data_IF_823490246061
#
_entry.id   IF_823490246061
#
_cell.length_a   1.000
_cell.length_b   1.000
_cell.length_c   1.000
_cell.angle_alpha   90.00
_cell.angle_beta   90.00
_cell.angle_gamma   90.00
#
_symmetry.space_group_name_H-M   'P 1'
#
loop_
_entity.id
_entity.type
_entity.pdbx_description
1 polymer ?
#
# COMPACT_ATOMS: atom_id res chain seq x y z
N UNK A 1 41.99 35.63 4.93
CA UNK A 1 41.44 34.08 5.03
C UNK A 1 42.90 33.02 5.71
N UNK A 2 42.21 32.46 6.70
CA UNK A 2 42.84 31.21 7.18
C UNK A 2 42.87 29.73 5.97
N UNK A 3 43.84 29.53 5.73
CA UNK A 3 43.52 27.69 5.10
C UNK A 3 44.30 26.99 6.19
N UNK A 4 43.28 26.24 6.40
CA UNK A 4 43.65 24.76 7.21
C UNK A 4 43.41 23.59 7.37
N UNK A 5 43.65 22.78 6.89
CA UNK A 5 43.80 21.41 6.56
C UNK A 5 43.11 20.22 8.10
N UNK A 6 42.14 19.60 7.93
CA UNK A 6 41.61 19.10 9.05
C UNK A 6 41.69 17.88 8.58
N UNK A 7 43.12 16.97 9.24
CA UNK A 7 43.09 15.81 9.42
C UNK A 7 42.30 14.80 10.50
N UNK A 8 41.57 14.06 9.66
CA UNK A 8 40.78 13.17 10.72
C UNK A 8 41.94 12.18 10.87
N UNK A 9 41.70 11.29 12.34
CA UNK A 9 42.35 10.13 13.00
C UNK A 9 41.83 8.89 11.98
N UNK A 10 42.41 8.07 11.62
CA UNK A 10 42.19 7.15 10.52
C UNK A 10 41.13 6.28 11.94
N UNK A 11 40.30 6.17 11.90
CA UNK A 11 39.14 4.75 12.83
C UNK A 11 38.02 6.35 13.69
N UNK A 12 38.82 7.41 13.56
CA UNK A 12 37.50 8.23 14.43
C UNK A 12 36.22 7.67 13.75
N UNK A 13 35.36 7.26 15.14
CA UNK A 13 33.45 7.14 14.63
C UNK A 13 32.75 8.00 14.64
N UNK A 14 32.53 9.14 13.51
CA UNK A 14 32.13 10.70 13.50
C UNK A 14 31.30 10.57 12.32
N UNK A 15 29.91 10.34 12.50
CA UNK A 15 28.96 10.45 11.75
C UNK A 15 29.15 12.04 11.90
N UNK A 16 30.15 13.01 12.75
CA UNK A 16 29.18 14.41 12.70
C UNK A 16 30.93 14.65 12.41
N UNK A 17 31.15 15.96 11.65
CA UNK A 17 32.80 16.88 12.29
C UNK A 17 32.14 18.36 12.65
N UNK A 18 32.19 18.49 13.61
CA UNK A 18 32.68 20.09 14.39
C UNK A 18 33.65 19.84 14.56
N UNK A 19 33.98 21.52 14.14
CA UNK A 19 35.07 22.03 13.66
C UNK A 19 35.27 23.31 14.83
N UNK A 20 36.10 23.37 15.68
CA UNK A 20 36.46 24.04 16.84
C UNK A 20 37.24 25.06 16.60
N UNK A 21 37.15 26.35 15.86
CA UNK A 21 38.09 27.42 15.75
C UNK A 21 38.46 28.38 16.97
N UNK A 22 39.43 28.44 17.50
CA UNK A 22 39.94 29.02 18.44
C UNK A 22 40.62 30.22 18.38
N UNK A 23 40.03 31.54 18.50
CA UNK A 23 40.93 32.80 17.87
C UNK A 23 41.54 33.43 19.07
N UNK A 24 42.49 34.50 19.32
CA UNK A 24 42.80 35.33 20.27
C UNK A 24 41.49 36.29 20.69
N UNK A 25 40.24 35.94 19.97
CA UNK A 25 38.71 36.83 19.95
C UNK A 25 38.39 36.01 20.76
N UNK A 26 38.12 34.71 20.76
CA UNK A 26 37.05 33.99 21.33
C UNK A 26 37.43 32.26 20.31
N UNK A 27 36.22 31.47 20.87
CA UNK A 27 35.93 30.51 19.93
C UNK A 27 34.68 30.42 19.23
N UNK A 28 34.66 30.35 17.67
CA UNK A 28 33.50 29.64 17.04
C UNK A 28 33.99 27.72 16.80
N UNK A 29 32.52 27.91 16.64
CA UNK A 29 32.12 26.40 16.46
C UNK A 29 31.27 26.75 14.80
N UNK A 30 32.13 25.63 14.14
CA UNK A 30 31.39 25.55 12.92
C UNK A 30 31.24 24.00 12.27
N UNK A 31 29.82 24.08 11.68
CA UNK A 31 29.08 23.12 12.35
C UNK A 31 28.94 22.63 10.55
N UNK A 32 29.67 21.81 9.84
CA UNK A 32 29.60 21.50 8.21
C UNK A 32 27.95 21.06 7.87
N UNK A 33 27.19 20.44 9.08
CA UNK A 33 25.94 19.60 8.74
C UNK A 33 25.15 20.22 8.74
N UNK A 34 25.26 21.54 9.73
CA UNK A 34 24.63 22.71 9.82
C UNK A 34 24.26 24.00 9.18
N UNK A 35 25.50 24.16 8.95
CA UNK A 35 25.51 25.23 7.94
C UNK A 35 25.47 24.88 6.49
N UNK A 36 26.15 23.67 6.20
CA UNK A 36 26.33 23.45 5.00
C UNK A 36 25.17 22.76 4.25
N UNK A 37 24.36 21.76 5.02
CA UNK A 37 23.26 20.55 4.48
C UNK A 37 22.33 21.37 5.45
N UNK A 38 22.28 22.37 6.30
CA UNK A 38 20.85 22.65 7.11
C UNK A 38 20.36 21.62 8.29
N UNK A 39 21.37 20.80 8.43
CA UNK A 39 20.52 19.96 9.14
C UNK A 39 20.62 20.15 10.88
N UNK A 40 20.26 20.67 11.79
CA UNK A 40 20.21 21.03 12.83
C UNK A 40 20.55 19.64 14.18
N UNK A 41 21.64 20.31 14.57
CA UNK A 41 22.38 19.07 15.41
C UNK A 41 22.14 19.28 17.01
N UNK A 42 22.00 18.36 17.84
CA UNK A 42 21.90 18.63 19.67
C UNK A 42 23.09 17.67 19.85
N UNK A 43 23.90 18.47 20.88
CA UNK A 43 25.09 17.68 21.72
C UNK A 43 24.73 17.05 22.29
N UNK A 44 24.64 15.62 22.61
CA UNK A 44 24.85 14.97 23.98
C UNK A 44 26.32 14.78 24.52
N UNK A 45 25.99 15.73 25.70
CA UNK A 45 27.39 14.89 26.74
C UNK A 45 27.58 14.42 27.16
N UNK A 46 26.78 12.95 27.18
CA UNK A 46 27.28 11.49 27.57
C UNK A 46 28.03 11.02 26.40
N UNK A 47 27.85 11.13 25.51
CA UNK A 47 28.48 10.48 24.55
C UNK A 47 29.69 11.29 23.43
N UNK A 48 29.85 12.53 23.96
CA UNK A 48 30.66 13.25 23.65
C UNK A 48 30.65 13.74 21.97
N UNK A 49 29.46 13.38 21.63
CA UNK A 49 29.09 13.44 20.08
C UNK A 49 27.85 14.63 19.96
N UNK A 50 27.75 15.03 18.27
CA UNK A 50 26.20 15.43 18.00
C UNK A 50 25.41 14.65 17.18
N UNK A 51 24.40 14.33 17.54
CA UNK A 51 23.35 13.70 16.80
C UNK A 51 22.63 14.76 16.31
N UNK A 52 22.32 14.23 15.01
CA UNK A 52 21.55 15.29 13.95
C UNK A 52 19.78 15.20 14.48
N UNK A 53 19.13 16.10 15.10
CA UNK A 53 17.71 16.15 15.46
C UNK A 53 17.21 16.24 14.54
N UNK A 54 17.30 17.06 13.36
CA UNK A 54 16.34 17.32 12.11
C UNK A 54 16.16 16.14 11.27
N UNK A 55 15.97 14.95 11.20
CA UNK A 55 16.40 13.75 10.59
C UNK A 55 14.71 13.74 9.60
N UNK A 56 14.88 13.84 8.29
CA UNK A 56 13.64 13.17 7.57
C UNK A 56 12.35 11.97 7.91
N UNK A 57 13.42 11.24 8.30
CA UNK A 57 12.84 9.83 9.05
C UNK A 57 13.33 9.74 10.12
N UNK A 58 12.28 9.56 11.51
CA UNK A 58 12.91 8.56 12.95
C UNK A 58 13.18 7.16 12.45
N UNK A 59 13.93 6.53 13.47
CA UNK A 59 14.59 5.17 12.93
C UNK A 59 12.88 3.85 13.02
N UNK A 60 12.33 4.91 13.76
CA UNK A 60 11.13 4.14 13.73
C UNK A 60 9.68 4.35 12.63
N UNK A 61 10.01 5.47 11.82
CA UNK A 61 9.20 5.32 10.61
C UNK A 61 10.08 4.93 9.44
N UNK A 62 11.42 4.64 9.41
CA UNK A 62 11.91 3.82 8.52
C UNK A 62 11.33 2.19 8.87
N UNK A 63 11.49 2.25 10.12
CA UNK A 63 11.58 0.54 10.22
C UNK A 63 9.74 0.07 9.58
N UNK A 64 9.15 0.64 9.79
CA UNK A 64 7.51 0.85 9.69
C UNK A 64 7.57 0.99 7.75
N UNK A 65 8.37 1.60 7.41
CA UNK A 65 8.24 1.80 5.87
C UNK A 65 9.25 1.00 4.89
N UNK A 66 10.16 -0.07 5.95
CA UNK A 66 11.28 -0.94 5.09
C UNK A 66 9.83 -2.29 5.26
N UNK A 67 9.44 -2.61 6.76
CA UNK A 67 8.37 -3.16 6.98
C UNK A 67 7.42 -3.47 6.00
N UNK A 68 6.60 -2.10 5.99
CA UNK A 68 5.72 -2.21 4.82
C UNK A 68 6.33 -2.66 3.44
N UNK A 69 7.27 -2.19 2.80
CA UNK A 69 8.05 -2.73 1.44
C UNK A 69 8.31 -4.38 1.41
N UNK A 70 8.75 -4.40 2.85
CA UNK A 70 9.12 -6.35 2.54
C UNK A 70 7.68 -6.97 2.68
N UNK A 71 6.47 -6.55 3.41
CA UNK A 71 5.50 -6.92 3.13
C UNK A 71 4.57 -6.99 1.86
N UNK A 72 4.79 -6.28 1.11
CA UNK A 72 4.73 -6.11 -0.24
C UNK A 72 4.38 -7.13 -0.96
N UNK A 73 3.38 -7.62 -1.85
CA UNK A 73 3.25 -8.72 -2.60
C UNK A 73 3.38 -8.58 -4.12
N UNK A 74 2.94 -6.51 -4.25
CA UNK A 74 2.95 -6.09 -5.46
C UNK A 74 4.29 -6.10 -6.36
N UNK A 75 5.10 -5.74 -5.25
CA UNK A 75 6.73 -5.80 -5.97
C UNK A 75 7.39 -6.85 -6.35
N UNK A 76 8.40 -7.24 -7.08
CA UNK A 76 9.53 -7.93 -7.05
C UNK A 76 10.22 -8.20 -6.25
N UNK A 77 11.32 -9.04 -5.75
CA UNK A 77 12.01 -9.38 -4.92
C UNK A 77 12.94 -8.35 -4.94
N UNK A 78 13.37 -8.04 -6.06
CA UNK A 78 14.55 -7.21 -6.72
C UNK A 78 14.57 -5.47 -6.34
N UNK A 79 12.88 -5.29 -6.52
CA UNK A 79 12.47 -3.96 -6.33
C UNK A 79 12.39 -3.54 -4.61
N UNK A 80 11.59 -4.40 -3.92
CA UNK A 80 12.07 -4.81 -2.64
C UNK A 80 13.48 -4.78 -1.86
N UNK A 81 14.17 -5.51 -2.64
CA UNK A 81 15.63 -5.15 -1.97
C UNK A 81 16.30 -3.67 -2.37
N UNK A 82 15.90 -3.24 -3.51
CA UNK A 82 16.31 -2.28 -4.17
C UNK A 82 15.57 -1.15 -2.86
N UNK A 83 14.29 -0.79 -2.68
CA UNK A 83 14.10 0.27 -1.93
C UNK A 83 14.37 -0.10 -0.71
N UNK A 84 14.37 -0.88 0.14
CA UNK A 84 15.10 -1.49 1.34
C UNK A 84 16.37 -0.81 1.44
N UNK A 85 16.94 -1.07 0.26
CA UNK A 85 18.63 -0.76 0.89
C UNK A 85 18.37 1.27 0.70
N UNK A 86 17.71 1.57 -0.15
CA UNK A 86 17.53 3.15 -0.14
C UNK A 86 16.84 3.51 1.41
N UNK A 87 16.02 3.28 1.16
CA UNK A 87 15.30 3.42 3.22
C UNK A 87 16.11 3.23 4.43
N UNK A 88 17.25 2.20 4.66
CA UNK A 88 18.44 2.44 4.73
C UNK A 88 19.62 2.94 5.09
N UNK A 89 19.80 3.66 3.60
CA UNK A 89 20.35 4.62 3.10
C UNK A 89 20.58 5.94 4.14
N UNK A 90 19.13 6.29 4.32
CA UNK A 90 18.63 8.02 5.17
C UNK A 90 18.99 7.50 6.65
N UNK A 91 19.35 6.32 7.12
CA UNK A 91 19.28 5.89 8.23
C UNK A 91 20.68 6.64 8.75
N UNK A 92 21.03 6.40 9.98
CA UNK A 92 22.40 6.65 10.71
C UNK A 92 23.40 5.53 10.46
N UNK A 93 24.52 5.22 10.26
CA UNK A 93 25.13 4.26 10.86
C UNK A 93 24.56 3.20 11.71
N UNK A 94 24.32 3.60 12.91
CA UNK A 94 24.34 3.05 13.87
C UNK A 94 22.57 2.76 13.62
N UNK A 95 22.23 3.12 13.49
CA UNK A 95 20.42 2.93 13.05
C UNK A 95 20.07 1.98 12.07
N UNK A 96 21.16 1.78 11.45
CA UNK A 96 21.26 0.80 10.51
C UNK A 96 21.28 -1.06 10.66
N UNK A 97 22.08 -0.93 11.84
CA UNK A 97 22.20 -2.20 12.35
C UNK A 97 20.95 -2.73 13.27
N UNK A 98 20.10 -1.62 13.57
CA UNK A 98 18.69 -1.51 14.42
C UNK A 98 17.98 -2.31 12.91
N UNK A 99 17.75 -1.06 11.85
CA UNK A 99 17.13 -1.93 11.01
C UNK A 99 17.61 -3.11 9.94
N UNK A 100 18.26 -3.82 10.34
CA UNK A 100 18.72 -5.28 9.95
C UNK A 100 17.69 -6.09 10.92
N UNK A 101 17.73 -5.74 12.40
CA UNK A 101 16.76 -7.00 13.04
C UNK A 101 15.16 -6.53 12.47
N UNK A 102 15.05 -7.97 11.39
CA UNK A 102 13.68 -7.13 11.29
C UNK A 102 12.67 -7.85 11.59
N UNK A 103 11.02 -7.51 11.29
CA UNK A 103 10.61 -8.05 11.00
C UNK A 103 10.01 -9.48 10.34
N UNK A 104 10.30 -10.53 10.56
CA UNK A 104 10.29 -11.98 9.94
C UNK A 104 8.69 -12.15 8.88
N UNK A 105 9.29 -11.72 7.71
CA UNK A 105 8.35 -11.91 6.44
C UNK A 105 8.39 -13.19 5.77
N UNK A 106 8.09 -14.56 6.33
CA UNK A 106 8.43 -15.63 5.90
C UNK A 106 8.06 -15.52 4.35
N UNK A 107 8.56 -16.69 3.39
CA UNK A 107 8.49 -16.78 2.45
C UNK A 107 7.62 -16.06 1.07
N UNK A 108 6.74 -14.93 1.01
CA UNK A 108 6.13 -14.43 0.80
C UNK A 108 5.73 -15.00 -1.60
N UNK A 109 4.98 -15.39 -1.80
CA UNK A 109 4.89 -15.13 -3.49
C UNK A 109 4.75 -13.57 -3.83
N UNK A 110 5.50 -13.11 -4.52
CA UNK A 110 5.60 -11.79 -5.02
C UNK A 110 5.64 -11.32 -6.33
N UNK A 111 4.83 -10.49 -7.14
CA UNK A 111 4.98 -10.11 -8.07
C UNK A 111 5.71 -10.60 -8.88
N UNK A 112 6.03 -11.29 -10.56
CA UNK A 112 6.93 -11.19 -11.20
C UNK A 112 6.82 -9.96 -12.49
N UNK A 113 6.26 -9.21 -11.98
CA UNK A 113 5.99 -7.85 -13.09
C UNK A 113 7.05 -7.03 -12.62
N UNK A 114 8.29 -6.83 -13.86
CA UNK A 114 9.30 -5.33 -13.04
C UNK A 114 8.47 -4.42 -13.63
N UNK A 115 7.75 -4.20 -14.98
CA UNK A 115 7.37 -3.26 -15.04
C UNK A 115 5.92 -2.10 -14.40
N UNK A 116 5.64 -2.96 -13.66
CA UNK A 116 4.69 -2.61 -12.31
C UNK A 116 4.69 -0.99 -11.71
N UNK A 117 6.13 -0.04 -11.89
CA UNK A 117 6.22 1.04 -11.66
C UNK A 117 6.47 1.87 -12.94
N UNK A 118 6.55 1.29 -13.89
CA UNK A 118 6.19 2.25 -15.13
C UNK A 118 4.46 1.95 -15.16
N UNK A 119 4.11 0.90 -15.77
CA UNK A 119 2.67 0.80 -15.47
C UNK A 119 1.69 1.64 -14.46
N UNK A 120 1.95 2.17 -13.02
CA UNK A 120 1.20 3.03 -12.34
C UNK A 120 1.91 4.54 -12.94
N UNK A 121 3.33 4.77 -13.12
CA UNK A 121 3.70 6.01 -13.56
C UNK A 121 2.64 6.61 -15.05
N UNK A 122 2.68 5.88 -15.81
CA UNK A 122 1.43 5.59 -17.56
C UNK A 122 -0.31 6.12 -16.68
N UNK A 123 -0.16 5.02 -16.10
CA UNK A 123 -1.72 5.00 -15.45
C UNK A 123 -1.75 6.10 -14.38
N UNK A 124 -1.13 7.11 -13.59
CA UNK A 124 -1.29 7.99 -13.13
C UNK A 124 -1.55 9.11 -14.28
N UNK A 125 -0.46 9.28 -15.22
CA UNK A 125 -0.46 10.19 -16.35
C UNK A 125 -1.40 10.42 -17.38
N UNK A 126 -2.14 9.15 -17.64
CA UNK A 126 -3.79 9.07 -18.07
C UNK A 126 -4.53 9.66 -17.16
N UNK A 127 -4.67 8.89 -15.84
CA UNK A 127 -5.61 9.65 -15.31
C UNK A 127 -5.62 11.34 -15.15
N UNK A 128 -4.27 11.88 -15.17
CA UNK A 128 -4.10 13.34 -14.81
C UNK A 128 -4.92 14.14 -15.98
N UNK A 129 -4.37 13.51 -16.96
CA UNK A 129 -4.57 14.56 -18.24
C UNK A 129 -5.94 13.72 -19.22
N UNK A 130 -6.97 13.50 -18.35
CA UNK A 130 -8.62 12.52 -18.98
C UNK A 130 -8.17 11.87 -20.63
N UNK A 131 -6.69 11.03 -20.23
CA UNK A 131 -6.66 10.79 -21.64
C UNK A 131 -7.31 9.04 -21.08
N UNK A 132 -7.58 7.95 -22.39
CA UNK A 132 -7.70 6.48 -22.33
C UNK A 132 -6.02 6.19 -22.55
N UNK A 133 -6.16 4.83 -22.54
CA UNK A 133 -5.23 3.52 -22.18
C UNK A 133 -5.05 2.56 -23.16
N UNK A 134 -4.46 1.97 -23.51
CA UNK A 134 -4.57 0.42 -24.22
C UNK A 134 -4.13 -0.21 -23.51
N UNK A 135 -4.00 -1.78 -23.26
CA UNK A 135 -3.54 -2.82 -22.89
C UNK A 135 -3.43 -3.95 -23.13
N UNK A 136 -2.95 -5.36 -22.68
CA UNK A 136 -3.36 -6.45 -23.34
C UNK A 136 -3.91 -6.89 -21.93
N UNK A 137 -4.38 -7.97 -21.15
CA UNK A 137 -5.28 -8.28 -19.91
C UNK A 137 -4.99 -10.01 -19.83
N UNK A 138 -3.77 -10.24 -18.82
CA UNK A 138 -3.40 -11.77 -19.10
C UNK A 138 -4.08 -12.62 -17.83
N UNK A 139 -4.17 -13.75 -18.16
CA UNK A 139 -4.09 -14.82 -16.31
C UNK A 139 -3.09 -15.72 -16.78
N UNK A 140 -2.96 -16.50 -16.00
CA UNK A 140 -1.75 -18.07 -15.95
C UNK A 140 -2.87 -18.90 -15.98
N UNK A 141 -2.20 -20.23 -16.94
CA UNK A 141 -3.13 -21.52 -17.00
C UNK A 141 -2.21 -22.23 -15.55
N UNK A 142 -3.15 -23.07 -15.51
CA UNK A 142 -3.01 -24.60 -14.83
C UNK A 142 -1.44 -24.34 -14.93
N UNK A 143 -0.91 -24.51 -16.25
CA UNK A 143 0.80 -25.13 -16.64
C UNK A 143 1.65 -23.47 -16.19
N UNK A 144 1.06 -22.53 -15.42
CA UNK A 144 1.47 -21.47 -14.84
C UNK A 144 2.14 -20.83 -16.19
N UNK A 145 1.89 -20.90 -17.57
CA UNK A 145 2.14 -20.03 -18.94
C UNK A 145 0.89 -19.00 -18.82
N UNK A 146 1.08 -17.46 -19.12
CA UNK A 146 0.19 -16.20 -19.29
C UNK A 146 -0.44 -16.45 -20.79
N UNK A 147 -1.68 -16.60 -20.84
CA UNK A 147 -2.66 -16.48 -21.81
C UNK A 147 -3.54 -15.22 -21.68
N UNK A 148 -3.87 -14.44 -22.82
CA UNK A 148 -4.33 -13.34 -22.81
C UNK A 148 -6.14 -13.49 -22.85
N UNK A 149 -6.95 -12.68 -22.35
CA UNK A 149 -8.33 -12.29 -22.54
C UNK A 149 -8.36 -12.02 -23.86
N UNK A 150 -9.40 -11.88 -24.65
CA UNK A 150 -9.63 -11.34 -25.58
C UNK A 150 -8.95 -12.09 -27.18
N UNK A 151 -8.56 -12.92 -26.48
CA UNK A 151 -7.49 -14.11 -28.06
C UNK A 151 -5.95 -12.95 -27.96
N UNK A 152 -6.07 -11.96 -27.05
CA UNK A 152 -4.92 -11.05 -27.07
C UNK A 152 -4.96 -9.87 -27.58
N UNK A 153 -6.36 -9.55 -28.13
CA UNK A 153 -6.60 -7.93 -28.19
C UNK A 153 -6.64 -7.32 -27.38
N UNK A 154 -6.35 -5.73 -27.79
CA UNK A 154 -5.92 -4.97 -27.07
C UNK A 154 -7.17 -4.33 -26.39
N UNK A 155 -7.46 -4.13 -24.95
CA UNK A 155 -8.33 -2.98 -24.24
C UNK A 155 -8.26 -1.71 -24.64
N UNK A 156 -9.13 -1.14 -24.65
CA UNK A 156 -9.49 0.58 -25.08
C UNK A 156 -9.92 0.83 -23.83
N UNK A 157 -9.68 1.82 -22.87
CA UNK A 157 -10.36 1.53 -21.45
C UNK A 157 -9.99 2.67 -20.85
N UNK A 158 -10.76 3.79 -20.25
CA UNK A 158 -10.60 4.85 -19.65
C UNK A 158 -10.61 5.18 -18.09
N UNK A 159 -9.18 5.40 -18.18
CA UNK A 159 -9.31 5.10 -16.42
C UNK A 159 -9.57 6.11 -15.55
N UNK A 160 -10.26 6.01 -14.50
CA UNK A 160 -10.34 6.81 -13.43
C UNK A 160 -9.80 7.29 -12.23
N UNK A 161 -9.61 5.42 -11.36
CA UNK A 161 -9.47 5.79 -10.54
C UNK A 161 -8.06 4.61 -9.82
N UNK A 162 -6.82 4.65 -9.31
CA UNK A 162 -6.37 3.06 -8.69
C UNK A 162 -6.66 3.05 -7.58
N UNK A 163 -6.88 2.12 -7.31
CA UNK A 163 -7.41 1.25 -5.93
C UNK A 163 -6.50 0.28 -5.34
N UNK A 164 -6.41 0.57 -3.86
CA UNK A 164 -5.38 -0.49 -3.19
C UNK A 164 -6.38 -1.38 -2.56
N UNK A 165 -6.40 -2.92 -2.57
CA UNK A 165 -7.25 -3.66 -2.23
C UNK A 165 -5.85 -5.35 -1.90
N UNK A 166 -6.20 -5.89 -0.65
CA UNK A 166 -5.50 -7.20 -1.40
C UNK A 166 -3.90 -7.04 -1.97
N UNK A 167 -3.33 -6.24 -1.24
CA UNK A 167 -2.08 -5.96 -1.60
C UNK A 167 -1.78 -5.91 -3.07
N UNK A 168 -2.57 -5.43 -4.09
CA UNK A 168 -3.24 -5.29 -5.35
C UNK A 168 -2.92 -3.85 -5.62
N UNK A 169 -2.89 -3.30 -6.52
CA UNK A 169 -3.54 -1.96 -7.37
C UNK A 169 -3.97 -2.55 -8.26
N UNK A 170 -5.90 -1.93 -8.29
CA UNK A 170 -6.79 -1.97 -9.41
C UNK A 170 -7.03 -1.02 -9.75
N UNK A 171 -7.07 -0.97 -11.20
CA UNK A 171 -7.02 0.33 -11.98
C UNK A 171 -8.64 0.23 -12.26
N UNK A 172 -9.70 1.24 -11.56
CA UNK A 172 -11.30 1.59 -11.97
C UNK A 172 -10.81 2.33 -13.40
N UNK A 173 -11.93 1.50 -14.08
CA UNK A 173 -11.78 1.94 -15.48
C UNK A 173 -13.20 1.71 -16.43
N UNK A 174 -13.88 2.75 -17.25
CA UNK A 174 -14.83 2.56 -17.89
C UNK A 174 -14.23 1.71 -19.14
N UNK A 175 -14.86 0.68 -19.43
CA UNK A 175 -14.70 -0.29 -20.50
C UNK A 175 -15.64 -0.64 -21.24
N UNK A 176 -15.73 -1.01 -22.27
CA UNK A 176 -17.06 -1.55 -22.94
C UNK A 176 -18.20 -1.49 -22.38
N UNK A 177 -18.87 -0.23 -22.23
CA UNK A 177 -19.86 0.58 -21.84
C UNK A 177 -20.08 0.33 -20.69
N UNK A 178 -19.40 0.11 -19.69
CA UNK A 178 -19.09 -0.23 -17.72
C UNK A 178 -18.37 -0.13 -17.14
N UNK A 179 -17.86 0.32 -16.04
CA UNK A 179 -17.10 0.27 -14.44
C UNK A 179 -16.47 -0.71 -14.91
N UNK A 180 -15.04 -1.23 -14.67
CA UNK A 180 -14.30 -2.46 -14.43
C UNK A 180 -13.50 -2.16 -13.63
N UNK A 181 -12.72 -3.02 -12.81
CA UNK A 181 -11.56 -3.05 -12.16
C UNK A 181 -10.79 -3.82 -12.62
N UNK A 182 -9.58 -3.40 -13.08
CA UNK A 182 -8.55 -4.34 -13.47
C UNK A 182 -7.15 -4.24 -12.86
N UNK A 183 -6.73 -5.87 -12.24
CA UNK A 183 -5.87 -6.13 -11.81
C UNK A 183 -4.48 -4.93 -12.41
N UNK A 184 -3.38 -4.17 -11.95
CA UNK A 184 -2.27 -3.84 -12.76
C UNK A 184 -1.24 -4.48 -12.83
N UNK A 185 -1.14 -5.43 -12.10
CA UNK A 185 -0.21 -6.45 -12.60
C UNK A 185 0.02 -7.87 -13.09
N UNK A 186 -1.68 -7.72 -14.04
CA UNK A 186 -2.38 -8.03 -15.00
C UNK A 186 -2.35 -7.44 -16.24
N UNK A 187 -1.97 -6.38 -16.18
CA UNK A 187 -2.19 -5.19 -17.63
C UNK A 187 -0.83 -5.97 -18.01
N UNK A 188 -0.61 -5.61 -19.78
CA UNK A 188 0.56 -5.65 -20.60
C UNK A 188 1.01 -4.65 -21.71
N UNK A 189 2.19 -4.34 -22.05
CA UNK A 189 1.74 -3.29 -22.54
C UNK A 189 1.29 -2.14 -22.53
N UNK A 190 0.74 -1.34 -21.58
CA UNK A 190 0.05 -0.23 -21.48
C UNK A 190 0.70 0.74 -21.91
N UNK A 191 -0.56 1.64 -22.74
CA UNK A 191 -0.01 2.59 -23.84
C UNK A 191 -1.21 3.50 -23.86
N UNK A 192 -0.53 4.95 -23.48
CA UNK A 192 -1.22 6.36 -23.64
C UNK A 192 -1.92 6.48 -24.73
N UNK A 193 -3.45 6.89 -25.00
CA UNK A 193 -3.93 7.15 -26.16
C UNK A 193 -4.30 8.75 -25.88
N UNK A 194 -4.18 9.46 -26.49
CA UNK A 194 -4.48 11.31 -26.09
C UNK A 194 -5.88 11.44 -26.62
N UNK A 195 -7.14 10.45 -26.42
CA UNK A 195 -8.15 10.54 -26.72
C UNK A 195 -9.23 11.04 -25.55
N UNK A 196 -10.12 11.55 -25.39
CA UNK A 196 -10.80 12.00 -24.00
C UNK A 196 -11.29 10.52 -23.32
N UNK A 197 -11.54 10.85 -22.24
CA UNK A 197 -12.37 9.66 -21.42
C UNK A 197 -13.12 9.71 -21.47
N UNK A 198 -14.03 8.54 -21.95
CA UNK A 198 -15.59 8.38 -22.07
C UNK A 198 -16.07 7.28 -20.69
N UNK A 199 -16.87 7.87 -20.04
CA UNK A 199 -17.79 7.09 -18.67
C UNK A 199 -17.97 8.07 -17.41
N UNK A 200 -17.69 9.56 -17.97
CA UNK A 200 -17.63 10.43 -16.59
C UNK A 200 -18.73 10.09 -15.73
N UNK A 201 -20.27 10.25 -16.44
CA UNK A 201 -21.00 9.95 -15.93
C UNK A 201 -21.68 8.59 -15.03
N UNK A 202 -20.85 7.43 -15.38
CA UNK A 202 -20.96 6.34 -14.88
C UNK A 202 -19.87 6.59 -13.36
N UNK A 203 -18.62 7.02 -13.41
CA UNK A 203 -18.02 7.46 -12.54
C UNK A 203 -18.72 8.17 -11.81
N UNK A 204 -19.20 9.01 -11.82
CA UNK A 204 -19.68 10.30 -10.99
C UNK A 204 -20.75 10.12 -10.25
N UNK A 205 -21.49 8.58 -10.77
CA UNK A 205 -22.88 7.95 -9.90
C UNK A 205 -22.11 7.02 -9.21
N UNK A 206 -20.68 6.66 -9.09
CA UNK A 206 -20.13 5.46 -8.31
C UNK A 206 -19.83 6.82 -7.00
N UNK A 207 -20.34 5.89 -5.79
CA UNK A 207 -19.45 6.73 -4.51
C UNK A 207 -17.89 6.21 -4.13
N UNK A 208 -17.40 6.45 -4.78
CA UNK A 208 -16.13 5.11 -4.33
C UNK A 208 -16.05 4.72 -2.73
N UNK A 209 -15.89 5.81 -2.07
CA UNK A 209 -16.19 5.31 -0.51
C UNK A 209 -16.55 4.65 0.35
N UNK A 210 -18.07 4.62 -0.21
CA UNK A 210 -18.91 3.83 0.47
C UNK A 210 -19.09 2.43 -0.16
N UNK A 211 -18.45 2.20 -1.76
CA UNK A 211 -18.31 1.15 -2.44
C UNK A 211 -17.42 0.30 -1.87
N UNK A 212 -16.30 1.26 -1.44
CA UNK A 212 -15.03 0.01 -1.27
C UNK A 212 -15.63 -0.66 -0.10
N UNK A 213 -16.14 0.07 1.24
CA UNK A 213 -16.84 -0.74 2.32
C UNK A 213 -17.43 -1.81 2.32
N UNK A 214 -18.40 -1.85 0.99
CA UNK A 214 -19.55 -3.25 0.37
C UNK A 214 -18.67 -4.07 -0.68
N UNK A 215 -17.67 -3.73 -1.11
CA UNK A 215 -16.94 -4.96 -1.85
C UNK A 215 -15.86 -5.52 -1.08
N UNK A 216 -15.47 -7.16 -1.35
CA UNK A 216 -14.78 -8.14 -0.84
C UNK A 216 -13.72 -8.07 -2.07
N UNK A 217 -12.94 -7.47 -1.94
CA UNK A 217 -11.61 -8.16 -2.37
C UNK A 217 -11.44 -7.44 -4.26
N UNK A 218 -12.66 -6.30 -4.61
CA UNK A 218 -12.96 -5.62 -5.64
C UNK A 218 -13.74 -6.89 -6.19
N UNK A 219 -14.12 -7.36 -6.33
CA UNK A 219 -15.30 -8.46 -7.19
C UNK A 219 -16.41 -7.43 -6.58
N UNK A 220 -17.27 -7.14 -7.80
CA UNK A 220 -18.79 -6.62 -8.13
C UNK A 220 -19.59 -8.13 -8.09
N UNK A 221 -20.71 -7.28 -7.31
CA UNK A 221 -22.02 -8.50 -7.36
C UNK A 221 -23.32 -7.53 -7.21
N UNK A 222 -24.51 -7.96 -6.93
CA UNK A 222 -25.36 -6.82 -6.50
C UNK A 222 -25.38 -6.72 -5.20
N UNK A 223 -25.66 -5.42 -4.95
CA UNK A 223 -25.93 -5.13 -3.75
C UNK A 223 -27.09 -5.50 -3.11
N UNK A 224 -26.95 -5.84 -1.88
CA UNK A 224 -28.02 -6.41 -0.94
C UNK A 224 -27.71 -6.00 0.44
N UNK A 225 -28.64 -5.50 1.34
CA UNK A 225 -28.77 -5.68 2.83
C UNK A 225 -29.21 -6.96 3.52
N UNK A 226 -27.76 -7.08 3.76
CA UNK A 226 -27.83 -8.34 4.48
C UNK A 226 -27.23 -8.32 5.86
N UNK A 227 -28.36 -8.67 6.39
CA UNK A 227 -28.18 -9.25 8.52
C UNK A 227 -27.60 -10.39 8.34
N UNK A 228 -26.41 -10.23 9.42
CA UNK A 228 -25.91 -11.57 9.56
C UNK A 228 -25.67 -11.91 11.37
N UNK A 229 -25.43 -12.64 11.53
CA UNK A 229 -25.61 -12.68 12.92
C UNK A 229 -23.81 -13.46 13.37
N UNK A 230 -23.27 -12.65 14.26
CA UNK A 230 -21.72 -13.03 15.00
C UNK A 230 -21.67 -13.31 16.15
N UNK A 231 -21.50 -14.69 16.50
CA UNK A 231 -20.60 -14.96 18.14
C UNK A 231 -19.86 -13.42 18.70
N UNK A 232 -20.26 -13.05 20.07
CA UNK A 232 -19.58 -12.19 20.27
C UNK A 232 -17.92 -11.97 20.26
N UNK A 233 -17.09 -13.25 20.19
CA UNK A 233 -15.63 -13.58 20.42
C UNK A 233 -15.37 -12.97 18.77
N UNK A 234 -16.43 -12.84 17.86
CA UNK A 234 -15.93 -12.20 16.28
C UNK A 234 -15.70 -10.77 16.36
N UNK A 235 -16.19 -9.81 17.47
CA UNK A 235 -16.34 -8.58 17.38
C UNK A 235 -15.60 -7.33 16.59
N UNK A 236 -14.20 -7.99 17.21
CA UNK A 236 -13.05 -7.09 16.36
C UNK A 236 -12.88 -7.48 15.10
N UNK A 237 -13.33 -8.55 14.67
CA UNK A 237 -13.31 -8.93 13.26
C UNK A 237 -14.40 -8.34 12.26
N UNK A 238 -15.37 -7.97 13.19
CA UNK A 238 -16.42 -7.32 12.59
C UNK A 238 -16.23 -5.77 12.60
N UNK A 239 -15.46 -4.87 13.44
CA UNK A 239 -14.92 -4.09 14.17
C UNK A 239 -14.04 -3.26 12.73
N UNK A 240 -13.01 -4.70 12.24
CA UNK A 240 -12.14 -4.61 11.57
C UNK A 240 -12.55 -4.75 10.06
N UNK A 241 -13.62 -5.05 10.50
CA UNK A 241 -13.96 -5.36 8.73
C UNK A 241 -14.80 -3.89 8.37
N UNK A 242 -15.75 -3.50 9.19
CA UNK A 242 -16.42 -2.37 8.05
C UNK A 242 -16.50 -1.28 9.37
N UNK A 243 -15.70 -0.97 10.15
CA UNK A 243 -14.96 0.07 11.06
C UNK A 243 -15.95 -0.22 12.01
N UNK A 244 -15.92 1.08 13.11
CA UNK A 244 -15.99 1.04 14.78
C UNK A 244 -17.46 1.85 14.62
N UNK A 245 -18.04 2.51 13.50
CA UNK A 245 -19.73 3.32 13.54
C UNK A 245 -20.27 1.87 13.09
N UNK A 246 -19.98 0.94 12.63
CA UNK A 246 -21.22 -0.47 12.04
C UNK A 246 -21.82 -0.41 13.37
N UNK A 247 -23.16 -0.55 13.27
CA UNK A 247 -24.22 -0.82 14.15
C UNK A 247 -24.39 -2.64 14.77
N UNK A 248 -24.20 -2.59 16.02
CA UNK A 248 -23.86 -3.91 16.55
C UNK A 248 -24.72 -4.45 17.74
N UNK A 249 -26.07 -5.11 16.69
CA UNK A 249 -27.42 -5.27 17.97
C UNK A 249 -27.39 -6.93 18.54
N UNK A 250 -26.82 -6.47 19.72
CA UNK A 250 -27.00 -7.84 20.79
C UNK A 250 -28.35 -8.76 20.69
N UNK A 251 -28.19 -9.98 20.01
CA UNK A 251 -29.62 -10.25 20.15
C UNK A 251 -29.27 -11.44 21.34
N UNK A 252 -28.32 -12.22 21.82
CA UNK A 252 -28.30 -13.12 23.43
C UNK A 252 -27.03 -12.68 24.21
N UNK A 253 -26.59 -13.48 25.07
CA UNK A 253 -25.72 -13.25 25.67
C UNK A 253 -24.19 -13.39 25.06
N UNK A 254 -24.61 -14.38 23.62
CA UNK A 254 -23.62 -14.87 23.08
C UNK A 254 -23.29 -14.69 21.73
N UNK A 255 -24.22 -13.87 21.08
CA UNK A 255 -24.46 -13.15 19.94
C UNK A 255 -25.03 -12.15 19.79
N UNK A 256 -23.96 -11.13 18.65
CA UNK A 256 -24.91 -9.98 18.22
C UNK A 256 -25.28 -10.00 17.03
N UNK A 257 -26.10 -9.00 15.91
CA UNK A 257 -26.08 -8.58 14.73
C UNK A 257 -25.84 -7.97 14.34
N UNK A 258 -25.47 -7.74 12.79
CA UNK A 258 -25.11 -6.58 12.16
C UNK A 258 -26.69 -6.48 10.76
N UNK A 259 -26.86 -5.48 10.11
CA UNK A 259 -27.43 -4.96 8.77
C UNK A 259 -26.41 -4.05 8.30
N UNK A 260 -26.38 -4.73 7.01
CA UNK A 260 -24.84 -3.29 6.11
C UNK A 260 -25.20 -3.78 4.86
N UNK A 261 -24.94 -3.43 3.73
CA UNK A 261 -25.27 -3.28 2.44
C UNK A 261 -24.07 -3.97 2.01
N UNK A 262 -24.12 -5.11 1.32
CA UNK A 262 -22.90 -5.70 0.74
C UNK A 262 -23.03 -5.70 -0.70
N UNK A 263 -22.13 -5.97 -1.63
CA UNK A 263 -22.21 -6.38 -3.20
C UNK A 263 -21.70 -7.93 -2.62
N UNK A 264 -22.96 -8.54 -2.85
CA UNK A 264 -22.97 -10.25 -2.46
C UNK A 264 -22.07 -10.72 -4.05
N UNK A 265 -20.78 -11.71 -3.45
CA UNK A 265 -19.89 -12.35 -4.18
C UNK A 265 -18.79 -13.15 -3.75
N UNK A 266 -18.82 -14.16 -4.53
CA UNK A 266 -18.25 -15.53 -4.16
C UNK A 266 -16.82 -15.15 -2.73
N UNK A 267 -16.33 -14.19 -2.57
CA UNK A 267 -15.38 -13.52 -2.10
C UNK A 267 -15.74 -12.87 -0.44
N UNK A 268 -17.35 -12.65 -1.06
CA UNK A 268 -17.84 -12.35 0.57
C UNK A 268 -18.33 -13.60 1.34
N UNK A 269 -18.55 -14.82 0.45
CA UNK A 269 -18.95 -15.68 1.10
C UNK A 269 -17.64 -16.80 1.27
N UNK A 270 -17.07 -16.54 0.59
CA UNK A 270 -15.47 -17.11 1.15
C UNK A 270 -15.14 -16.42 2.78
N UNK A 271 -14.86 -15.33 2.91
CA UNK A 271 -14.88 -14.55 3.67
C UNK A 271 -15.64 -15.14 4.75
N UNK A 272 -16.93 -14.82 4.98
CA UNK A 272 -17.77 -15.56 5.81
C UNK A 272 -17.52 -16.85 6.27
N UNK A 273 -17.17 -18.26 5.35
CA UNK A 273 -16.57 -18.86 5.43
C UNK A 273 -15.32 -19.65 6.37
N UNK A 274 -14.41 -18.47 6.09
CA UNK A 274 -13.26 -18.51 6.96
C UNK A 274 -13.51 -18.29 8.29
N UNK A 275 -14.29 -17.94 8.72
CA UNK A 275 -15.13 -17.56 10.44
C UNK A 275 -15.64 -18.49 10.92
N UNK A 276 -16.30 -19.46 10.01
CA UNK A 276 -16.75 -20.64 10.64
C UNK A 276 -17.73 -21.03 11.16
N UNK A 277 -18.23 -21.63 12.43
CA UNK A 277 -19.16 -21.63 13.03
C UNK A 277 -19.57 -20.48 13.77
N UNK A 278 -18.92 -19.64 13.83
CA UNK A 278 -19.81 -18.34 14.46
C UNK A 278 -20.55 -17.31 14.09
N UNK A 279 -20.60 -17.29 12.48
CA UNK A 279 -21.21 -16.42 11.78
C UNK A 279 -22.18 -17.29 11.06
N UNK A 280 -23.51 -16.10 10.54
CA UNK A 280 -24.48 -17.12 9.69
C UNK A 280 -25.53 -15.76 9.40
N UNK A 281 -25.50 -15.95 7.99
CA UNK A 281 -26.37 -14.67 7.19
C UNK A 281 -28.42 -15.29 7.88
N UNK A 282 -28.54 -14.51 8.05
CA UNK A 282 -30.28 -14.51 8.32
C UNK A 282 -31.35 -14.07 7.48
N UNK A 283 -30.58 -12.83 6.48
CA UNK A 283 -31.63 -12.51 5.72
C UNK A 283 -30.22 -12.02 4.60
N UNK A 284 -30.94 -11.89 3.22
CA UNK A 284 -32.20 -12.06 2.55
C UNK A 284 -32.34 -13.53 2.83
N UNK A 285 -33.24 -14.38 2.15
CA UNK A 285 -33.42 -15.52 1.79
C UNK A 285 -32.69 -16.59 0.45
N UNK A 286 -32.23 -15.36 -0.66
CA UNK A 286 -31.68 -15.85 -2.38
C UNK A 286 -29.98 -15.59 -1.56
N UNK A 287 -29.47 -14.37 -0.39
CA UNK A 287 -27.85 -14.78 -0.01
C UNK A 287 -27.89 -16.22 0.72
N UNK A 288 -29.27 -16.28 1.61
CA UNK A 288 -28.80 -17.48 2.57
C UNK A 288 -28.69 -18.83 1.70
N UNK A 289 -29.34 -18.75 0.77
CA UNK A 289 -29.68 -20.27 -0.04
C UNK A 289 -28.17 -20.55 -0.75
N UNK A 290 -27.90 -18.90 -1.32
CA UNK A 290 -26.54 -19.00 -2.24
C UNK A 290 -24.79 -19.51 -1.16
N UNK A 291 -25.40 -19.28 0.14
CA UNK A 291 -24.22 -19.32 0.97
C UNK A 291 -24.28 -20.77 1.45
N UNK A 292 -25.42 -21.49 0.89
CA UNK A 292 -25.40 -23.13 1.20
C UNK A 292 -24.81 -23.45 0.01
N UNK A 293 -23.99 -23.34 -1.13
CA UNK A 293 -23.26 -24.12 -1.76
C UNK A 293 -21.73 -23.76 -1.78
N UNK A 294 -21.61 -22.89 -0.24
CA UNK A 294 -20.04 -22.66 -0.30
C UNK A 294 -19.85 -23.66 0.89
#
# INVERSE_FOLDING_TARGET
>A
TVDFTVKLATGAKTDYATLKVTSANGSQTYSPIEDEYGYETQYDGRTRGGRIVDREFDTQELQLLIDSVQSSRFITQKQAKNLTDKLKAKASRYDRVLLDRRCYVPNRVRSMNDSIFYHLDDLHTAIANDWQITFKYFYFTPKKQKAFYKKGELYTASPYALLWSDNNYYLLAFEGGKMKHFRVDKMDGISIVAQKREGKKEFKELNLSERSLRMFSMFSGKVQNVKIRFSNHLANVVIDRFGRDIVMIPEDEKHFTIHTDIEVSPQFFGWLCGLGKGVRILSPADVVEEMGYY
#
